data_IF_775271801646
#
_entry.id   IF_775271801646
#
_cell.length_a   1.000
_cell.length_b   1.000
_cell.length_c   1.000
_cell.angle_alpha   90.00
_cell.angle_beta   90.00
_cell.angle_gamma   90.00
#
_symmetry.space_group_name_H-M   'P 1'
#
loop_
_entity.id
_entity.type
_entity.pdbx_description
1 polymer ?
#
# COMPACT_ATOMS: atom_id res chain seq x y z
N UNK A 1 6.33 -27.56 21.78
CA UNK A 1 5.56 -27.31 21.14
C UNK A 1 5.01 -26.08 20.44
N UNK A 2 5.19 -25.69 19.73
CA UNK A 2 4.88 -24.40 19.11
C UNK A 2 3.61 -24.48 18.11
N UNK A 3 2.39 -23.96 18.54
CA UNK A 3 1.14 -23.77 18.63
C UNK A 3 0.83 -24.47 16.81
N UNK A 4 0.44 -25.36 16.12
CA UNK A 4 0.43 -26.01 15.10
C UNK A 4 -0.78 -24.74 14.50
N UNK A 5 -0.83 -23.73 14.87
CA UNK A 5 -1.87 -22.97 13.47
C UNK A 5 -1.21 -21.47 13.34
N UNK A 6 0.19 -21.40 14.27
CA UNK A 6 0.12 -19.77 13.73
C UNK A 6 0.83 -19.90 12.35
N UNK A 7 1.19 -20.27 11.59
CA UNK A 7 1.92 -20.34 9.70
C UNK A 7 0.88 -20.97 8.82
N UNK A 8 -0.51 -21.56 9.24
CA UNK A 8 -1.43 -21.93 8.27
C UNK A 8 -1.88 -21.00 7.30
N UNK A 9 -1.86 -21.23 6.20
CA UNK A 9 -1.78 -20.28 4.95
C UNK A 9 -2.82 -21.08 4.30
N UNK A 10 -3.98 -20.70 3.55
CA UNK A 10 -4.30 -21.09 2.91
C UNK A 10 -4.68 -20.46 1.35
N UNK A 11 -3.96 -21.02 0.02
CA UNK A 11 -3.78 -20.67 -1.27
C UNK A 11 -4.80 -20.71 -2.41
N UNK A 12 -5.46 -19.84 -2.59
CA UNK A 12 -6.55 -20.20 -4.10
C UNK A 12 -6.36 -18.99 -4.93
N UNK A 13 -6.88 -20.21 -6.29
CA UNK A 13 -6.39 -19.30 -7.29
C UNK A 13 -7.79 -20.16 -8.50
N UNK A 14 -7.78 -19.82 -9.97
CA UNK A 14 -8.56 -20.32 -10.68
C UNK A 14 -7.96 -21.47 -11.48
N UNK A 15 -8.28 -22.29 -11.23
CA UNK A 15 -8.11 -23.70 -12.16
C UNK A 15 -7.98 -23.64 -13.84
N UNK A 16 -6.91 -23.05 -14.50
CA UNK A 16 -6.74 -22.68 -15.79
C UNK A 16 -6.08 -24.00 -16.22
N UNK A 17 -4.90 -24.05 -16.87
CA UNK A 17 -4.29 -24.40 -17.78
C UNK A 17 -3.37 -25.11 -16.69
N UNK A 18 -2.35 -26.48 -17.09
CA UNK A 18 -1.66 -27.03 -16.07
C UNK A 18 -0.17 -26.37 -16.10
N UNK A 19 0.50 -25.29 -16.70
CA UNK A 19 1.37 -24.82 -16.56
C UNK A 19 1.46 -24.03 -15.27
N UNK A 20 0.12 -23.08 -15.46
CA UNK A 20 -0.44 -22.08 -14.38
C UNK A 20 -0.66 -23.51 -12.77
N UNK A 21 -1.10 -24.60 -13.06
CA UNK A 21 -1.36 -25.13 -11.73
C UNK A 21 0.10 -25.88 -11.25
N UNK A 22 0.74 -25.87 -12.20
CA UNK A 22 2.27 -26.27 -11.74
C UNK A 22 2.88 -25.33 -10.98
N UNK A 23 2.88 -23.95 -11.33
CA UNK A 23 3.42 -23.04 -11.07
C UNK A 23 2.97 -22.99 -9.32
N UNK A 24 0.99 -22.43 -9.29
CA UNK A 24 1.21 -22.59 -8.12
C UNK A 24 1.61 -23.77 -7.05
N UNK A 25 1.85 -25.02 -7.98
CA UNK A 25 1.99 -26.61 -7.15
C UNK A 25 3.64 -26.40 -6.13
N UNK A 26 4.74 -25.20 -7.21
CA UNK A 26 5.55 -25.18 -7.27
C UNK A 26 5.86 -23.99 -6.33
N UNK A 27 5.05 -23.12 -6.08
CA UNK A 27 4.40 -21.76 -4.89
C UNK A 27 4.76 -22.69 -3.50
N UNK A 28 3.29 -23.21 -3.45
CA UNK A 28 3.26 -23.74 -2.53
C UNK A 28 4.15 -24.49 -1.83
N UNK A 29 4.90 -25.69 -2.78
CA UNK A 29 6.10 -26.73 -2.09
C UNK A 29 7.05 -25.49 -1.15
N UNK A 30 7.15 -24.14 -2.29
CA UNK A 30 8.74 -23.50 -1.85
C UNK A 30 7.89 -22.56 -0.66
N UNK A 31 6.99 -22.28 -0.02
CA UNK A 31 6.62 -21.67 1.05
C UNK A 31 6.59 -22.86 1.98
N UNK A 32 6.35 -24.24 2.23
CA UNK A 32 6.53 -25.39 2.69
C UNK A 32 8.25 -25.57 3.03
N UNK A 33 8.49 -25.91 2.05
CA UNK A 33 9.82 -25.78 2.17
C UNK A 33 10.74 -24.77 0.80
N UNK A 34 12.22 -24.01 1.19
CA UNK A 34 12.35 -23.88 2.67
C UNK A 34 11.64 -22.78 3.12
N UNK A 35 10.65 -22.28 3.17
CA UNK A 35 10.07 -20.90 4.34
C UNK A 35 9.37 -21.78 5.58
N UNK A 36 8.96 -23.36 5.61
CA UNK A 36 8.45 -23.81 6.55
C UNK A 36 6.79 -22.68 7.19
N UNK A 37 6.71 -22.61 5.91
CA UNK A 37 4.81 -22.53 6.21
C UNK A 37 4.04 -23.61 6.47
N UNK A 38 2.74 -24.18 7.12
CA UNK A 38 1.81 -24.82 6.54
C UNK A 38 0.87 -24.43 5.19
N UNK A 39 1.26 -24.55 4.18
CA UNK A 39 0.62 -23.55 3.16
C UNK A 39 -0.08 -25.17 2.89
N UNK A 40 -1.49 -24.74 2.42
CA UNK A 40 -2.16 -26.22 1.64
C UNK A 40 -2.84 -25.43 0.29
N UNK A 41 -3.26 -25.54 -0.68
CA UNK A 41 -4.44 -25.12 -1.79
C UNK A 41 -5.21 -25.91 -2.07
N UNK A 42 -6.29 -25.07 -2.47
CA UNK A 42 -7.39 -25.44 -2.82
C UNK A 42 -7.57 -26.74 -3.74
N UNK A 43 -7.02 -27.10 -4.69
CA UNK A 43 -7.16 -28.46 -5.36
C UNK A 43 -6.63 -29.44 -4.51
N UNK A 44 -5.79 -28.91 -3.71
CA UNK A 44 -5.32 -30.56 -2.73
C UNK A 44 -6.36 -30.82 -1.98
N UNK A 45 -7.35 -29.40 -1.10
CA UNK A 45 -8.35 -29.71 -0.46
C UNK A 45 -9.53 -30.45 -1.35
N UNK A 46 -10.02 -29.94 -2.30
CA UNK A 46 -10.96 -30.24 -3.44
C UNK A 46 -10.76 -32.33 -4.09
N UNK A 47 -9.66 -32.42 -4.06
CA UNK A 47 -8.80 -33.70 -4.14
C UNK A 47 -9.24 -34.63 -2.62
N UNK A 48 -9.25 -34.36 -1.87
CA UNK A 48 -9.66 -35.00 -0.25
C UNK A 48 -10.94 -34.83 -0.30
N UNK A 49 -11.78 -34.26 -0.46
CA UNK A 49 -13.14 -34.43 -0.35
C UNK A 49 -14.31 -34.35 -1.76
N UNK A 50 -14.22 -35.44 -2.76
CA UNK A 50 -14.97 -35.55 -3.21
C UNK A 50 -16.05 -35.12 -4.14
N UNK A 51 -17.02 -34.28 -3.06
CA UNK A 51 -17.98 -32.99 -3.25
C UNK A 51 -18.00 -32.31 -2.35
N UNK A 52 -16.27 -31.73 -1.99
CA UNK A 52 -17.09 -30.07 -1.37
C UNK A 52 -17.02 -29.35 -2.28
N UNK A 53 -18.08 -28.34 -2.12
CA UNK A 53 -18.58 -27.13 -2.38
C UNK A 53 -17.57 -25.63 -2.56
N UNK A 54 -17.26 -25.03 -3.16
CA UNK A 54 -16.30 -23.72 -4.02
C UNK A 54 -16.77 -22.57 -2.58
N UNK A 55 -18.13 -23.09 -2.03
CA UNK A 55 -18.08 -21.62 -0.88
C UNK A 55 -18.01 -22.70 0.29
N UNK A 56 -17.96 -24.56 0.47
CA UNK A 56 -17.40 -24.28 2.05
C UNK A 56 -16.13 -24.73 2.26
N UNK A 57 -15.52 -24.87 0.66
CA UNK A 57 -13.86 -24.52 0.99
C UNK A 57 -13.49 -22.99 1.28
N UNK A 58 -14.06 -22.06 0.65
CA UNK A 58 -13.69 -20.33 1.16
C UNK A 58 -14.51 -20.54 2.17
N UNK A 59 -15.32 -20.92 2.74
CA UNK A 59 -15.69 -20.51 4.54
C UNK A 59 -14.59 -21.49 5.30
N UNK A 60 -13.82 -22.56 5.11
CA UNK A 60 -13.22 -23.20 6.02
C UNK A 60 -11.95 -22.27 5.82
N UNK A 61 -11.19 -21.53 4.51
CA UNK A 61 -10.16 -20.52 4.15
C UNK A 61 -10.03 -19.07 5.26
N UNK A 62 -11.64 -18.86 5.45
CA UNK A 62 -11.84 -17.97 6.28
C UNK A 62 -11.92 -18.29 7.93
N UNK A 63 -12.03 -19.72 8.09
CA UNK A 63 -12.27 -19.80 9.58
C UNK A 63 -11.25 -20.64 10.54
N UNK A 64 -10.38 -21.59 9.39
CA UNK A 64 -9.29 -22.30 9.69
C UNK A 64 -8.03 -21.77 9.50
N UNK A 65 -7.36 -20.98 8.70
CA UNK A 65 -6.14 -20.05 8.54
C UNK A 65 -6.37 -18.86 8.56
N UNK A 66 -5.28 -18.58 9.07
CA UNK A 66 -4.52 -17.43 9.78
C UNK A 66 -4.00 -16.38 8.17
N UNK A 67 -4.15 -16.74 7.18
CA UNK A 67 -3.35 -16.59 6.14
C UNK A 67 -4.28 -16.92 4.67
N UNK A 68 -4.76 -15.56 3.62
CA UNK A 68 -5.20 -16.63 2.65
C UNK A 68 -4.66 -15.62 1.32
N UNK A 69 -3.58 -16.36 0.83
CA UNK A 69 -3.07 -16.50 -0.68
C UNK A 69 -4.05 -16.14 -1.82
N UNK A 70 -4.51 -14.79 -2.20
CA UNK A 70 -5.15 -15.12 -3.97
C UNK A 70 -4.33 -15.21 -4.89
N UNK A 71 -4.13 -16.17 -5.76
CA UNK A 71 -3.62 -16.00 -7.05
C UNK A 71 -4.38 -15.36 -7.89
N UNK A 72 -3.78 -14.37 -8.48
CA UNK A 72 -4.22 -13.48 -9.67
C UNK A 72 -3.99 -13.93 -10.87
N UNK A 73 -5.06 -14.22 -12.18
CA UNK A 73 -4.32 -15.06 -13.59
C UNK A 73 -5.87 -14.19 -13.97
N UNK A 74 -5.46 -14.04 -15.57
CA UNK A 74 -6.28 -13.88 -16.72
C UNK A 74 -7.82 -14.42 -16.27
N UNK A 75 -7.49 -15.95 -16.06
CA UNK A 75 -8.64 -16.80 -16.05
C UNK A 75 -9.78 -16.28 -14.40
N UNK A 76 -8.81 -15.92 -13.57
CA UNK A 76 -9.28 -15.72 -12.40
C UNK A 76 -10.74 -14.44 -12.18
N UNK A 77 -9.51 -13.25 -13.46
CA UNK A 77 -10.65 -12.20 -13.45
C UNK A 77 -11.78 -12.61 -14.27
N UNK A 78 -11.24 -13.21 -14.90
CA UNK A 78 -12.89 -13.86 -15.82
C UNK A 78 -13.69 -14.15 -14.84
N UNK A 79 -13.43 -14.90 -13.97
CA UNK A 79 -14.59 -15.96 -13.06
C UNK A 79 -15.13 -14.21 -12.01
N UNK A 80 -14.31 -13.42 -11.72
CA UNK A 80 -14.35 -12.71 -10.71
C UNK A 80 -15.12 -11.90 -11.56
N UNK A 81 -15.33 -11.21 -12.66
CA UNK A 81 -15.89 -10.55 -13.77
C UNK A 81 -17.38 -11.57 -13.72
N UNK A 82 -17.61 -12.88 -14.35
CA UNK A 82 -18.81 -13.79 -14.18
C UNK A 82 -19.53 -13.56 -12.70
N UNK A 83 -18.98 -13.51 -11.83
CA UNK A 83 -19.50 -13.18 -10.78
C UNK A 83 -19.81 -12.05 -10.19
N UNK A 84 -19.29 -11.06 -11.05
CA UNK A 84 -19.96 -9.95 -10.27
C UNK A 84 -21.15 -9.20 -11.35
N UNK A 85 -21.23 -10.63 -12.33
CA UNK A 85 -22.55 -10.14 -13.14
C UNK A 85 -24.05 -10.42 -12.95
N UNK A 86 -24.32 -11.19 -11.21
CA UNK A 86 -25.32 -11.50 -10.31
C UNK A 86 -25.17 -12.91 -10.63
N UNK A 87 -24.77 -13.94 -10.81
CA UNK A 87 -24.77 -15.24 -10.38
C UNK A 87 -23.52 -15.58 -9.91
N UNK A 88 -23.57 -15.99 -8.70
CA UNK A 88 -21.92 -16.16 -7.44
C UNK A 88 -21.96 -15.85 -6.39
N UNK A 89 -22.42 -16.36 -5.13
CA UNK A 89 -22.35 -15.93 -3.26
C UNK A 89 -20.68 -16.19 -3.19
N UNK A 90 -19.66 -16.92 -4.18
CA UNK A 90 -18.31 -17.16 -2.94
C UNK A 90 -17.72 -15.84 -3.55
N UNK A 91 -17.66 -15.36 -4.36
CA UNK A 91 -16.95 -14.27 -4.40
C UNK A 91 -16.86 -13.24 -4.27
N UNK A 92 -18.14 -12.54 -3.81
CA UNK A 92 -18.42 -11.50 -2.70
C UNK A 92 -18.28 -12.17 -1.06
N UNK A 93 -17.82 -13.25 -0.50
CA UNK A 93 -17.17 -13.69 0.36
C UNK A 93 -16.24 -13.26 0.56
N UNK A 94 -15.22 -13.36 -0.42
CA UNK A 94 -13.60 -12.88 -0.62
C UNK A 94 -13.57 -11.34 -0.13
N UNK A 95 -14.77 -10.71 -1.27
CA UNK A 95 -14.79 -9.52 -1.00
C UNK A 95 -15.04 -8.61 0.24
N UNK A 96 -15.87 -9.59 0.90
CA UNK A 96 -17.05 -8.85 1.82
C UNK A 96 -15.96 -8.91 3.09
N UNK A 97 -15.01 -10.50 3.12
CA UNK A 97 -14.15 -10.74 4.35
C UNK A 97 -12.59 -9.83 4.35
N UNK A 98 -12.37 -9.70 3.29
CA UNK A 98 -11.39 -8.71 2.88
C UNK A 98 -11.07 -7.35 3.51
N UNK A 99 -12.66 -6.78 3.55
CA UNK A 99 -12.33 -5.36 4.40
C UNK A 99 -12.58 -5.52 5.73
N UNK A 100 -13.35 -6.67 6.11
CA UNK A 100 -13.31 -6.85 7.34
C UNK A 100 -12.04 -7.22 8.01
N UNK A 101 -11.10 -8.13 7.52
CA UNK A 101 -9.79 -8.85 7.75
C UNK A 101 -9.24 -8.28 6.96
N UNK A 102 -8.29 -6.99 7.34
CA UNK A 102 -7.14 -6.26 5.99
C UNK A 102 -5.99 -6.64 5.98
N UNK A 103 -5.40 -7.85 7.25
CA UNK A 103 -3.85 -8.50 7.09
C UNK A 103 -4.20 -9.86 6.96
N UNK A 104 -5.46 -10.17 6.67
CA UNK A 104 -5.17 -11.47 6.26
C UNK A 104 -5.42 -12.12 4.95
N UNK A 105 -5.35 -11.29 4.02
CA UNK A 105 -5.85 -11.49 2.70
C UNK A 105 -4.43 -10.94 1.72
N UNK A 106 -3.76 -11.43 1.11
CA UNK A 106 -2.78 -11.50 0.41
C UNK A 106 -2.23 -11.71 -1.10
N UNK A 107 -2.69 -10.29 -1.99
CA UNK A 107 -2.99 -10.67 -3.45
C UNK A 107 -2.31 -10.70 -4.14
N UNK A 108 -1.68 -11.91 -4.99
CA UNK A 108 -0.21 -12.63 -5.76
C UNK A 108 -0.59 -12.64 -6.73
N UNK A 109 0.63 -12.69 -8.11
CA UNK A 109 0.42 -12.89 -8.73
C UNK A 109 1.68 -13.34 -9.72
N UNK A 110 1.43 -14.40 -10.81
CA UNK A 110 2.98 -14.78 -11.81
C UNK A 110 2.54 -14.41 -13.11
N UNK A 111 1.81 -12.97 -13.47
CA UNK A 111 2.10 -12.48 -14.32
C UNK A 111 1.65 -11.28 -14.81
N UNK A 112 2.21 -10.70 -13.41
CA UNK A 112 2.40 -8.79 -13.58
C UNK A 112 0.83 -8.15 -12.61
N UNK A 113 0.48 -7.24 -12.74
CA UNK A 113 -0.49 -6.78 -12.41
C UNK A 113 -0.96 -5.68 -13.67
N UNK A 114 -1.02 -6.33 -14.69
CA UNK A 114 -1.54 -6.19 -15.96
C UNK A 114 -3.79 -5.67 -15.51
N UNK A 115 -3.84 -5.05 -16.19
CA UNK A 115 -5.72 -5.05 -16.09
C UNK A 115 -5.79 -6.13 -16.46
N UNK A 116 -5.10 -7.06 -17.51
CA UNK A 116 -6.39 -8.62 -17.62
C UNK A 116 -5.75 -9.56 -16.63
N UNK A 117 -5.31 -9.25 -15.98
CA UNK A 117 -4.97 -10.36 -14.26
C UNK A 117 -5.88 -9.59 -13.25
N UNK A 118 -5.95 -8.54 -13.13
CA UNK A 118 -6.96 -7.82 -11.85
C UNK A 118 -8.19 -7.58 -11.71
N UNK A 119 -8.68 -8.13 -11.42
CA UNK A 119 -10.49 -7.58 -11.36
C UNK A 119 -10.44 -6.48 -10.58
N UNK A 120 -11.33 -6.05 -11.31
CA UNK A 120 -11.71 -4.66 -10.85
C UNK A 120 -12.34 -4.44 -9.02
N UNK A 121 -12.87 -5.42 -8.71
CA UNK A 121 -12.76 -5.21 -7.09
C UNK A 121 -11.35 -5.68 -6.02
N UNK A 122 -10.57 -5.81 -7.19
CA UNK A 122 -9.07 -6.09 -6.14
C UNK A 122 -7.81 -4.41 -6.69
N UNK A 123 -8.76 -3.68 -7.47
CA UNK A 123 -7.57 -2.82 -8.70
C UNK A 123 -7.36 -1.67 -7.65
N UNK A 124 -7.09 -1.27 -6.40
CA UNK A 124 -7.17 -0.61 -5.33
C UNK A 124 -6.12 -1.28 -4.24
N UNK A 125 -5.91 -2.48 -4.37
CA UNK A 125 -5.37 -3.14 -3.29
C UNK A 125 -3.87 -3.85 -3.79
N UNK A 126 -2.71 -3.41 -2.39
CA UNK A 126 -1.73 -4.09 -2.88
C UNK A 126 -1.90 -5.34 -3.13
N UNK A 127 -0.87 -5.68 -4.08
CA UNK A 127 -0.78 -6.66 -5.39
C UNK A 127 0.95 -7.51 -5.25
N UNK A 128 1.36 -8.60 -4.88
CA UNK A 128 2.82 -9.07 -4.73
C UNK A 128 2.82 -9.31 -6.15
N UNK A 129 3.74 -9.09 -6.81
CA UNK A 129 4.12 -9.51 -8.33
C UNK A 129 5.32 -10.08 -7.98
N UNK A 130 4.81 -11.62 -8.56
CA UNK A 130 6.17 -12.86 -8.74
C UNK A 130 6.06 -13.28 -9.82
N UNK A 131 5.99 -12.29 -10.67
CA UNK A 131 6.07 -12.76 -12.23
C UNK A 131 7.73 -12.74 -12.72
N UNK A 132 8.77 -12.18 -11.75
CA UNK A 132 9.59 -12.73 -11.73
C UNK A 132 10.10 -13.31 -10.31
N UNK A 133 10.32 -14.67 -10.39
CA UNK A 133 10.72 -15.35 -9.21
C UNK A 133 12.08 -15.19 -8.74
N UNK A 134 12.83 -14.81 -9.12
CA UNK A 134 13.99 -14.17 -8.44
C UNK A 134 13.88 -12.13 -8.42
N UNK A 135 12.71 -12.27 -7.81
CA UNK A 135 12.59 -10.86 -7.19
C UNK A 135 12.58 -10.98 -5.62
N UNK A 136 13.34 -10.78 -4.82
CA UNK A 136 14.02 -10.86 -3.57
C UNK A 136 12.99 -10.01 -3.21
N UNK A 137 12.41 -8.41 -3.69
CA UNK A 137 12.13 -7.53 -2.70
C UNK A 137 10.78 -8.11 -2.71
N UNK A 138 9.96 -8.61 -3.58
CA UNK A 138 8.79 -8.89 -3.49
C UNK A 138 8.38 -10.04 -2.86
N UNK A 139 9.22 -11.03 -2.81
CA UNK A 139 9.22 -12.33 -2.04
C UNK A 139 9.41 -12.02 -0.41
N UNK A 140 10.57 -10.64 -0.35
CA UNK A 140 10.35 -10.22 1.48
C UNK A 140 9.21 -9.45 1.56
N UNK A 141 8.50 -8.35 0.71
CA UNK A 141 7.26 -8.17 0.99
C UNK A 141 5.91 -8.95 1.53
N UNK A 142 6.03 -10.22 0.96
CA UNK A 142 5.35 -11.28 0.89
C UNK A 142 5.54 -11.90 2.28
N UNK A 143 6.88 -12.43 2.50
CA UNK A 143 6.97 -13.20 4.23
C UNK A 143 6.79 -11.72 5.23
N UNK A 144 7.08 -10.96 5.02
CA UNK A 144 6.32 -9.54 5.76
C UNK A 144 5.36 -9.49 6.28
N UNK A 145 4.04 -10.17 5.13
CA UNK A 145 2.84 -9.73 5.11
C UNK A 145 2.47 -10.95 5.62
N UNK A 146 3.30 -12.20 5.67
CA UNK A 146 2.81 -13.53 5.71
C UNK A 146 2.97 -13.82 7.80
N UNK A 147 4.28 -13.10 7.94
CA UNK A 147 4.24 -12.82 9.26
C UNK A 147 4.36 -11.70 10.58
N UNK A 148 3.04 -10.96 9.43
CA UNK A 148 2.94 -9.39 10.08
C UNK A 148 3.38 -8.86 10.81
N UNK A 149 4.92 -8.44 9.93
CA UNK A 149 6.17 -8.18 10.47
C UNK A 149 6.50 -6.78 9.84
N UNK A 150 6.66 -5.40 10.27
CA UNK A 150 7.32 -4.38 9.69
C UNK A 150 8.29 -4.81 8.64
N UNK A 151 8.78 -4.47 7.61
CA UNK A 151 9.83 -4.19 6.34
C UNK A 151 10.87 -3.02 7.12
N UNK A 152 10.54 -1.66 7.94
CA UNK A 152 11.12 -1.00 8.01
C UNK A 152 11.58 -0.92 9.55
N UNK A 153 12.78 -0.72 10.17
CA UNK A 153 13.09 -0.77 11.69
C UNK A 153 13.46 1.27 11.63
N UNK A 154 12.69 1.91 11.97
CA UNK A 154 12.84 3.32 12.06
C UNK A 154 14.10 3.51 13.45
N UNK A 155 14.88 4.44 13.53
CA UNK A 155 15.49 5.08 14.38
C UNK A 155 14.50 5.63 15.80
N UNK A 156 14.80 5.22 17.36
CA UNK A 156 14.21 5.92 18.37
C UNK A 156 14.00 7.31 17.65
N UNK A 157 12.85 7.87 18.11
CA UNK A 157 12.31 9.32 17.63
C UNK A 157 13.44 10.27 18.86
N UNK A 158 14.33 11.13 18.45
CA UNK A 158 14.82 12.26 19.39
C UNK A 158 14.22 12.41 20.44
N UNK A 159 14.72 12.57 21.51
CA UNK A 159 14.14 13.53 22.47
C UNK A 159 13.90 15.01 22.31
N UNK A 160 14.78 15.66 21.76
CA UNK A 160 14.62 17.40 21.39
C UNK A 160 13.77 16.94 19.95
N UNK A 161 12.88 18.22 19.98
CA UNK A 161 12.76 18.24 18.23
C UNK A 161 13.12 19.33 17.93
N UNK A 162 13.06 19.66 16.30
CA UNK A 162 14.12 20.22 15.80
C UNK A 162 12.93 21.51 16.01
N UNK A 163 13.59 23.18 15.81
CA UNK A 163 13.34 24.21 16.32
C UNK A 163 13.17 25.08 15.05
N UNK A 164 12.70 25.75 14.77
CA UNK A 164 12.85 26.08 13.45
C UNK A 164 13.64 27.51 13.63
N UNK A 165 14.92 27.80 12.65
CA UNK A 165 15.32 28.87 12.22
C UNK A 165 14.52 29.96 12.27
N UNK A 166 14.69 30.75 12.70
CA UNK A 166 13.64 32.41 12.80
C UNK A 166 14.85 33.09 12.13
N UNK A 167 14.37 33.61 11.26
CA UNK A 167 15.00 34.87 10.48
C UNK A 167 14.74 36.37 11.17
N UNK A 168 15.72 36.94 11.34
CA UNK A 168 15.08 38.35 11.35
C UNK A 168 15.35 39.31 10.68
N UNK A 169 14.34 39.92 10.21
CA UNK A 169 14.86 41.10 8.74
C UNK A 169 15.80 42.07 9.27
N UNK A 170 16.79 42.66 8.62
CA UNK A 170 17.80 43.47 8.78
C UNK A 170 16.73 45.04 8.21
N UNK A 171 16.71 45.54 9.31
CA UNK A 171 16.23 46.53 9.33
C UNK A 171 17.23 47.75 8.53
N UNK A 172 16.71 48.14 7.56
CA UNK A 172 17.19 49.17 6.96
C UNK A 172 17.47 50.21 7.29
N UNK A 173 18.77 51.12 7.09
CA UNK A 173 19.41 51.47 7.64
C UNK A 173 18.64 53.38 7.53
N UNK A 174 18.10 53.54 9.06
CA UNK A 174 17.13 54.85 8.63
C UNK A 174 17.73 55.85 7.41
N UNK A 175 17.31 56.75 6.48
CA UNK A 175 17.60 57.58 5.48
C UNK A 175 18.20 58.63 6.22
N UNK A 176 18.95 59.05 5.87
CA UNK A 176 19.99 60.12 6.41
C UNK A 176 18.35 61.14 7.00
N UNK A 177 18.84 62.27 7.85
CA UNK A 177 17.86 63.08 8.24
C UNK A 177 18.01 64.16 6.73
N UNK A 178 17.05 64.89 6.04
CA UNK A 178 16.95 66.02 5.32
C UNK A 178 17.26 67.34 5.89
N UNK A 179 18.22 67.62 6.07
CA UNK A 179 19.10 69.05 6.42
C UNK A 179 18.22 70.22 5.91
N UNK A 180 17.33 70.28 6.01
CA UNK A 180 16.76 71.88 5.23
C UNK A 180 17.11 73.30 5.28
N UNK A 181 17.97 73.52 4.93
CA UNK A 181 18.50 75.07 4.76
C UNK A 181 17.81 75.71 4.14
N UNK A 182 16.93 76.76 5.64
CA UNK A 182 16.46 77.94 5.38
C UNK A 182 17.39 79.15 4.44
N UNK A 183 16.74 79.27 3.80
CA UNK A 183 16.86 80.82 2.64
C UNK A 183 16.12 81.84 3.45
N UNK A 184 16.69 82.76 3.92
CA UNK A 184 16.20 83.96 4.93
C UNK A 184 16.92 85.16 3.61
N UNK A 185 15.72 85.37 2.80
CA UNK A 185 15.08 86.22 2.13
C UNK A 185 15.02 87.78 3.10
N UNK A 186 16.55 89.06 2.51
CA UNK A 186 15.82 90.33 3.53
C UNK A 186 15.17 90.82 2.25
N UNK A 187 13.87 91.63 2.89
CA UNK A 187 12.93 92.56 1.99
C UNK A 187 13.75 93.69 2.66
N UNK A 188 14.06 94.49 2.26
CA UNK A 188 14.45 96.17 2.46
C UNK A 188 13.35 96.95 2.11
N UNK A 189 12.62 97.64 3.08
CA UNK A 189 11.55 98.62 2.66
C UNK A 189 11.72 99.92 3.10
N UNK A 190 11.53 100.99 1.90
CA UNK A 190 10.43 102.04 2.42
C UNK A 190 11.48 103.31 2.43
N UNK A 191 11.58 103.90 1.44
CA UNK A 191 12.17 105.63 1.36
C UNK A 191 11.90 106.73 2.17
N UNK A 192 12.64 107.46 2.83
CA UNK A 192 11.95 108.37 3.75
C UNK A 192 11.83 109.97 2.42
N UNK A 193 10.69 110.37 2.90
CA UNK A 193 9.96 111.53 2.91
C UNK A 193 11.26 113.13 3.30
N UNK A 194 10.78 114.14 2.35
CA UNK A 194 11.63 115.24 3.03
C UNK A 194 10.71 116.54 1.87
N UNK A 195 9.96 117.37 2.87
CA UNK A 195 9.49 118.52 2.05
C UNK A 195 10.78 119.60 2.34
N UNK A 196 10.53 120.45 1.44
CA UNK A 196 10.13 122.18 1.30
C UNK A 196 10.11 122.39 -0.01
#
# INVERSE_FOLDING_TARGET
MLSDHQHAIFVTYAWDNQEHQDKVFHFVNFLRDPKGYDARMDKLVSQQETAISFQKMMHRAMTDYNKVIIVLSPKYKQRAHAFEGGVGTEYSMIINDIDTYPNKYILVSFSGRGDDVVPLSFASRDIIDLSNFGNEREWNRLIAKLNDTDLFDFVKVAEVRAEAIKQTPVLAPKSPEVVIKKLTYHITVGAVWRPI
#
